data_IF_769898984046
#
_entry.id   IF_769898984046
#
_cell.length_a   1.000
_cell.length_b   1.000
_cell.length_c   1.000
_cell.angle_alpha   90.00
_cell.angle_beta   90.00
_cell.angle_gamma   90.00
#
_symmetry.space_group_name_H-M   'P 1'
#
loop_
_entity.id
_entity.type
_entity.pdbx_description
1 polymer ?
#
# COMPACT_ATOMS: atom_id res chain seq x y z
N UNK A 1 -2.40 -21.70 -0.41
CA UNK A 1 -1.67 -20.56 -1.08
C UNK A 1 -1.50 -19.48 -0.13
N UNK A 2 -0.10 -19.20 0.30
CA UNK A 2 0.79 -18.17 0.52
C UNK A 2 -0.11 -16.67 0.77
N UNK A 3 -0.63 -16.32 1.97
CA UNK A 3 -1.28 -14.66 1.74
C UNK A 3 -0.24 -13.92 1.92
N UNK A 4 0.29 -13.03 1.23
CA UNK A 4 1.13 -11.63 1.72
C UNK A 4 0.39 -10.35 2.01
N UNK A 5 0.17 -9.73 3.06
CA UNK A 5 -0.44 -8.53 3.18
C UNK A 5 0.67 -6.87 2.58
N UNK A 6 -0.20 -6.60 1.77
CA UNK A 6 0.22 -5.81 1.56
C UNK A 6 -0.01 -3.80 2.38
N UNK A 7 1.16 -2.93 2.44
CA UNK A 7 0.58 -1.59 2.25
C UNK A 7 1.00 -0.81 1.32
N UNK A 8 0.27 0.30 1.48
CA UNK A 8 0.71 1.38 0.78
C UNK A 8 0.63 2.81 1.49
N UNK A 9 1.51 3.75 1.11
CA UNK A 9 1.48 4.83 1.29
C UNK A 9 1.49 5.55 -0.16
N UNK A 10 0.73 6.70 0.04
CA UNK A 10 -0.18 7.64 -1.44
C UNK A 10 -1.77 6.69 -1.98
N UNK A 11 -2.45 7.90 -1.96
CA UNK A 11 -3.74 6.67 -2.61
C UNK A 11 -4.36 7.72 -3.58
N UNK A 12 -3.03 8.55 -3.98
CA UNK A 12 -3.95 9.61 -4.97
C UNK A 12 -3.94 9.10 -6.70
N UNK A 13 -3.36 9.15 -7.84
CA UNK A 13 -3.62 9.43 -9.18
C UNK A 13 -2.84 7.37 -8.79
N UNK A 14 -1.67 7.76 -8.46
CA UNK A 14 -1.00 6.55 -9.22
C UNK A 14 -1.50 5.71 -8.19
N UNK A 15 -1.68 5.91 -6.81
CA UNK A 15 -1.66 4.64 -5.82
C UNK A 15 -3.32 4.38 -5.88
N UNK A 16 -4.44 4.75 -6.21
CA UNK A 16 -5.50 4.75 -6.57
C UNK A 16 -5.57 3.54 -7.84
N UNK A 17 -4.77 3.88 -8.44
CA UNK A 17 -4.47 2.96 -10.06
C UNK A 17 -3.58 1.43 -9.93
N UNK A 18 -3.21 1.68 -9.22
CA UNK A 18 -2.12 0.29 -8.22
C UNK A 18 -3.30 -0.80 -7.94
N UNK A 19 -4.18 -0.31 -6.86
CA UNK A 19 -5.14 -0.43 -5.60
C UNK A 19 -6.00 -1.41 -6.85
N UNK A 20 -6.79 -0.60 -8.10
CA UNK A 20 -7.81 -0.90 -9.21
C UNK A 20 -7.00 -1.95 -9.96
N UNK A 21 -5.82 -1.67 -10.09
CA UNK A 21 -5.39 -3.20 -11.12
C UNK A 21 -5.11 -4.09 -10.60
N UNK A 22 -4.79 -4.21 -8.82
CA UNK A 22 -5.19 -4.99 -8.14
C UNK A 22 -6.20 -6.03 -7.71
N UNK A 23 -7.27 -5.01 -7.75
CA UNK A 23 -8.87 -5.12 -7.46
C UNK A 23 -9.28 -6.41 -8.34
N UNK A 24 -8.79 -5.60 -10.38
CA UNK A 24 -9.33 -6.31 -11.33
C UNK A 24 -8.67 -7.15 -11.84
N UNK A 25 -7.33 -7.72 -10.94
CA UNK A 25 -6.66 -9.19 -11.81
C UNK A 25 -5.91 -9.88 -10.77
N UNK A 26 -6.93 -9.86 -9.79
CA UNK A 26 -5.87 -10.68 -8.39
C UNK A 26 -6.28 -11.78 -8.63
N UNK A 27 -7.38 -12.60 -9.12
CA UNK A 27 -6.92 -13.84 -9.27
C UNK A 27 -5.95 -14.32 -10.36
N UNK A 28 -5.41 -13.17 -11.00
CA UNK A 28 -4.50 -13.94 -12.15
C UNK A 28 -3.46 -13.63 -11.64
N UNK A 29 -2.85 -12.66 -10.98
CA UNK A 29 -1.73 -12.58 -10.23
C UNK A 29 -1.48 -13.43 -9.10
N UNK A 30 -2.14 -14.00 -8.32
CA UNK A 30 -2.57 -14.99 -7.03
C UNK A 30 -1.90 -16.39 -8.09
N UNK A 31 -2.64 -16.27 -9.12
CA UNK A 31 -2.43 -18.10 -10.03
C UNK A 31 -0.73 -17.18 -10.44
N UNK A 32 -0.11 -16.43 -11.37
CA UNK A 32 0.89 -16.52 -11.54
C UNK A 32 2.28 -15.99 -10.33
N UNK A 33 2.01 -15.84 -9.38
CA UNK A 33 2.88 -15.52 -7.98
C UNK A 33 2.89 -17.10 -7.39
N UNK A 34 1.85 -18.02 -7.34
CA UNK A 34 1.69 -18.59 -6.35
C UNK A 34 1.08 -18.16 -4.92
N UNK A 35 0.94 -17.07 -4.97
CA UNK A 35 0.76 -16.42 -3.82
C UNK A 35 -0.83 -15.50 -3.77
N UNK A 36 -1.40 -15.14 -2.68
CA UNK A 36 -2.23 -14.11 -2.30
C UNK A 36 -1.73 -13.18 -2.45
N UNK A 37 -2.34 -11.62 -2.79
CA UNK A 37 -1.59 -10.35 -2.25
C UNK A 37 -3.09 -10.01 -1.87
N UNK A 38 -3.03 -8.91 -0.78
CA UNK A 38 -4.29 -8.62 -0.02
C UNK A 38 -4.21 -7.09 0.68
N UNK A 39 -4.64 -6.32 -0.05
CA UNK A 39 -4.29 -4.66 0.48
C UNK A 39 -4.66 -4.80 2.15
N UNK A 40 -4.10 -3.95 3.01
CA UNK A 40 -4.07 -4.37 4.60
C UNK A 40 -4.55 -2.79 4.85
N UNK A 41 -3.79 -1.82 4.35
CA UNK A 41 -4.00 -0.45 5.11
C UNK A 41 -3.65 0.36 3.42
N UNK A 42 -4.23 1.62 3.39
CA UNK A 42 -3.53 2.57 2.36
C UNK A 42 -3.53 4.11 3.09
N UNK A 43 -2.32 4.62 3.21
CA UNK A 43 -2.60 5.64 3.59
C UNK A 43 -2.89 6.94 2.61
N UNK A 44 -3.35 8.11 2.88
CA UNK A 44 -3.97 8.62 2.19
C UNK A 44 -3.90 10.24 3.11
N UNK A 45 -3.79 11.60 2.06
CA UNK A 45 -3.69 12.73 2.53
C UNK A 45 -4.77 13.27 3.37
N UNK A 46 -6.17 12.78 2.59
CA UNK A 46 -6.96 12.71 2.91
C UNK A 46 -7.87 11.76 2.54
N UNK A 47 -9.14 10.86 2.84
CA UNK A 47 -10.21 9.97 2.72
C UNK A 47 -10.97 10.57 1.45
N UNK A 48 -10.97 12.00 1.43
CA UNK A 48 -11.98 12.49 0.27
C UNK A 48 -11.21 13.41 -0.52
N UNK A 49 -9.97 12.80 -0.89
CA UNK A 49 -8.89 13.43 -1.93
C UNK A 49 -9.51 13.24 -3.05
N UNK A 50 -9.73 13.71 -4.24
CA UNK A 50 -9.69 13.78 -5.20
C UNK A 50 -8.86 12.66 -6.17
N UNK A 51 -9.69 11.27 -6.48
CA UNK A 51 -8.84 9.87 -6.86
C UNK A 51 -9.88 9.66 -8.30
N UNK A 52 -9.04 8.98 -9.65
CA UNK A 52 -9.34 8.76 -10.13
C UNK A 52 -10.24 7.08 -10.59
N UNK A 53 -9.42 6.33 -9.15
CA UNK A 53 -10.11 5.06 -8.64
C UNK A 53 -10.59 4.86 -7.08
N UNK A 54 -12.24 4.63 -6.83
CA UNK A 54 -12.32 4.21 -5.55
C UNK A 54 -11.66 3.04 -4.66
N UNK A 55 -11.19 4.11 -3.48
CA UNK A 55 -10.12 2.57 -2.52
C UNK A 55 -11.42 2.90 -1.29
N UNK A 56 -12.03 1.46 -0.55
CA UNK A 56 -12.46 1.36 0.20
C UNK A 56 -12.19 2.14 1.78
N UNK A 57 -13.33 2.88 2.04
CA UNK A 57 -12.97 3.29 3.07
C UNK A 57 -12.29 3.03 4.43
N UNK A 58 -12.20 1.18 4.51
CA UNK A 58 -12.24 0.94 5.53
C UNK A 58 -10.62 0.32 5.69
N UNK A 59 -10.09 0.66 4.24
CA UNK A 59 -8.45 0.49 3.96
C UNK A 59 -7.63 1.65 4.24
N UNK A 60 -8.51 2.61 4.61
CA UNK A 60 -7.64 4.03 4.26
C UNK A 60 -7.57 4.58 5.52
N UNK A 61 -6.12 4.89 5.62
CA UNK A 61 -5.81 5.69 7.32
C UNK A 61 -4.87 6.99 6.44
N UNK A 62 -5.13 8.28 7.35
CA UNK A 62 -4.74 9.56 7.00
C UNK A 62 -2.82 9.46 7.75
N UNK A 63 -2.69 8.58 9.15
CA UNK A 63 -1.51 8.13 9.28
C UNK A 63 -0.88 7.31 8.88
N UNK A 64 0.29 7.57 8.07
CA UNK A 64 1.21 6.76 7.77
C UNK A 64 1.89 5.57 8.38
N UNK A 65 2.06 6.14 9.77
CA UNK A 65 2.77 5.35 10.90
C UNK A 65 2.02 4.30 11.06
N UNK A 66 0.82 4.00 10.91
CA UNK A 66 -0.21 2.88 10.95
C UNK A 66 0.39 1.72 10.06
N UNK A 67 0.48 2.14 8.84
CA UNK A 67 0.94 1.38 7.13
C UNK A 67 2.10 0.70 7.92
N UNK A 68 3.04 1.62 8.37
CA UNK A 68 4.70 1.29 8.61
C UNK A 68 4.53 -0.08 9.88
N UNK A 69 3.79 0.77 10.80
CA UNK A 69 3.97 -0.06 12.03
C UNK A 69 3.16 -1.27 12.08
N UNK A 70 2.14 -1.84 11.33
CA UNK A 70 1.68 -2.44 11.47
C UNK A 70 2.27 -3.97 10.98
N UNK A 71 2.35 -4.84 12.12
CA UNK A 71 3.22 -6.19 11.89
C UNK A 71 2.39 -7.16 11.32
N UNK A 72 1.19 -7.27 10.51
CA UNK A 72 0.80 -8.17 9.52
C UNK A 72 1.09 -7.36 8.28
N UNK A 73 1.47 -6.82 8.06
CA UNK A 73 2.30 -5.75 6.74
C UNK A 73 3.73 -6.42 6.50
N UNK A 74 3.94 -7.13 5.47
CA UNK A 74 5.09 -7.53 4.94
C UNK A 74 5.99 -7.05 3.84
N UNK A 75 4.70 -6.27 3.09
CA UNK A 75 5.62 -5.57 2.33
C UNK A 75 4.80 -3.89 2.04
N UNK A 76 5.67 -3.20 1.96
CA UNK A 76 4.96 -1.70 1.39
C UNK A 76 5.60 -1.45 0.62
N UNK A 77 4.29 -0.80 -0.23
CA UNK A 77 4.39 0.32 -1.18
C UNK A 77 4.53 1.66 -0.78
N UNK A 78 5.83 2.49 -1.63
CA UNK A 78 5.82 3.92 -1.48
C UNK A 78 5.39 4.80 -2.95
N UNK A 79 4.60 5.30 -2.81
CA UNK A 79 4.55 6.20 -3.73
C UNK A 79 3.96 7.92 -3.80
N UNK A 80 4.34 8.15 -2.86
CA UNK A 80 4.38 9.71 -2.37
C UNK A 80 5.20 10.14 -3.10
N UNK A 81 6.37 9.73 -3.39
CA UNK A 81 7.37 11.08 -3.86
C UNK A 81 7.99 11.70 -3.27
N UNK A 82 9.33 12.64 -3.94
CA UNK A 82 9.66 13.47 -2.84
C UNK A 82 10.98 13.27 -2.18
N UNK A 83 11.80 13.53 -1.61
CA UNK A 83 12.92 13.73 -0.85
C UNK A 83 13.28 13.30 0.65
N UNK A 84 12.08 14.32 1.20
CA UNK A 84 12.43 14.27 2.63
C UNK A 84 11.37 13.44 3.57
N UNK A 85 9.60 13.30 3.49
CA UNK A 85 9.38 12.66 3.79
C UNK A 85 9.11 10.82 3.53
N UNK A 86 9.12 10.98 1.92
CA UNK A 86 9.24 9.22 1.52
C UNK A 86 10.57 9.08 2.06
N UNK A 87 11.37 9.66 2.67
CA UNK A 87 12.71 8.86 2.97
C UNK A 87 12.64 8.40 4.57
N UNK A 88 11.82 9.49 4.92
CA UNK A 88 11.60 8.56 6.72
C UNK A 88 10.84 7.73 6.59
N UNK A 89 9.59 7.82 5.55
CA UNK A 89 8.81 6.61 5.85
C UNK A 89 9.40 5.12 5.18
N UNK A 90 10.36 5.38 4.18
CA UNK A 90 10.88 4.03 3.56
C UNK A 90 11.83 3.37 4.71
N UNK A 91 12.58 4.62 5.41
CA UNK A 91 13.65 4.13 6.43
C UNK A 91 13.00 3.33 7.43
N UNK A 92 12.27 3.93 7.76
CA UNK A 92 10.98 3.85 9.06
C UNK A 92 10.26 2.19 8.98
N UNK A 93 9.99 2.06 7.70
CA UNK A 93 9.81 0.32 7.15
C UNK A 93 10.97 -0.50 7.24
N UNK A 94 11.69 -0.02 6.87
CA UNK A 94 12.89 -1.05 6.79
C UNK A 94 13.15 -1.57 8.04
N UNK A 95 13.40 -0.84 9.10
CA UNK A 95 13.69 -0.70 10.44
C UNK A 95 12.67 -1.66 11.34
N UNK A 96 11.57 -1.82 10.73
CA UNK A 96 10.51 -2.83 11.15
C UNK A 96 10.25 -4.35 10.21
N UNK A 97 11.30 -4.31 9.36
CA UNK A 97 11.67 -5.57 8.64
C UNK A 97 11.28 -6.22 7.46
N UNK A 98 9.61 -4.67 7.23
CA UNK A 98 9.34 -4.64 5.87
C UNK A 98 10.20 -4.89 4.69
N UNK A 99 9.50 -5.13 3.52
CA UNK A 99 10.20 -5.18 2.01
C UNK A 99 9.49 -4.06 1.71
N UNK A 100 10.12 -2.86 1.07
CA UNK A 100 9.59 -1.95 0.61
C UNK A 100 9.97 -2.01 -0.94
N UNK A 101 8.88 -1.22 -1.78
CA UNK A 101 8.74 -1.06 -3.07
C UNK A 101 8.53 0.27 -3.41
N UNK A 102 9.75 1.04 -4.23
CA UNK A 102 9.65 2.57 -4.38
C UNK A 102 9.10 2.65 -5.77
#
# INVERSE_FOLDING_TARGET
>A
MQQVNLGMIGGGTVGSGVYHAWSQNGALIAARLALKLAFRKIAVKAFDEPRPYEIPRALMTTDWQEVVNDPQIQVLIELVGGTGVARVMVLAALAQGKTVVT
#
